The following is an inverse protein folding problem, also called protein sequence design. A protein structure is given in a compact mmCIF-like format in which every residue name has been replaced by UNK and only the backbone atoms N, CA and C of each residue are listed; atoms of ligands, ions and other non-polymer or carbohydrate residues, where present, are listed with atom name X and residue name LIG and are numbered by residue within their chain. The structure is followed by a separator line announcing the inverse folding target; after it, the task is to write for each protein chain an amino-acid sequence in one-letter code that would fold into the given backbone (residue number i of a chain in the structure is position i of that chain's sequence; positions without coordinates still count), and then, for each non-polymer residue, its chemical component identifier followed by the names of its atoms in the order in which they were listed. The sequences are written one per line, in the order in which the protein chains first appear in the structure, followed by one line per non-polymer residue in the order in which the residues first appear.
data_IF_098491630943
#
_entry.id   IF_098491630943
#
_cell.length_a   1.000
_cell.length_b   1.000
_cell.length_c   1.000
_cell.angle_alpha   90.00
_cell.angle_beta   90.00
_cell.angle_gamma   90.00
#
_symmetry.space_group_name_H-M   'P 1'
#
loop_
_entity.id
_entity.type
_entity.pdbx_description
1 polymer ?
#
# COMPACT_ATOMS: atom_id res chain seq x y z
N UNK A 1 14.74 5.28 8.97
CA UNK A 1 13.73 5.93 7.47
C UNK A 1 12.31 5.42 8.34
N UNK A 2 11.22 6.28 8.08
CA UNK A 2 9.98 6.21 8.33
C UNK A 2 9.28 6.38 7.02
N UNK A 3 7.94 5.20 6.84
CA UNK A 3 7.39 4.79 5.67
C UNK A 3 5.48 4.54 6.21
N UNK A 4 4.78 5.73 5.22
CA UNK A 4 3.61 5.63 5.40
C UNK A 4 3.03 4.72 4.27
N UNK A 5 2.36 3.56 4.99
CA UNK A 5 1.59 2.65 4.04
C UNK A 5 0.19 2.82 3.68
N UNK A 6 -0.14 3.16 2.93
CA UNK A 6 -1.44 3.28 2.40
C UNK A 6 -1.99 2.57 1.13
N UNK A 7 -3.63 2.28 1.08
CA UNK A 7 -4.05 1.16 -0.13
C UNK A 7 -5.78 1.32 0.14
N UNK A 8 -6.49 0.61 -1.33
CA UNK A 8 -7.42 0.98 -1.90
C UNK A 8 -8.29 2.59 -0.88
N UNK A 9 -7.63 3.61 -2.05
CA UNK A 9 -7.99 4.39 -1.38
C UNK A 9 -9.26 4.91 -2.52
N UNK A 10 -9.50 4.12 -3.68
CA UNK A 10 -10.35 4.45 -4.41
C UNK A 10 -11.25 5.97 -5.15
N UNK A 11 -10.21 6.41 -5.13
CA UNK A 11 -10.40 7.89 -5.61
C UNK A 11 -10.33 8.89 -4.12
N UNK A 12 -10.84 8.15 -3.40
CA UNK A 12 -10.76 9.36 -1.67
C UNK A 12 -10.10 9.69 -0.93
N UNK A 13 -9.27 10.40 -0.58
CA UNK A 13 -8.39 10.79 0.56
C UNK A 13 -9.04 11.39 1.54
N UNK A 14 -8.27 11.32 3.12
CA UNK A 14 -9.51 11.49 3.96
C UNK A 14 -8.83 12.68 4.32
N UNK A 15 -9.30 14.00 4.89
CA UNK A 15 -8.79 15.69 4.91
C UNK A 15 -7.71 14.75 5.69
N UNK A 16 -7.73 14.24 7.00
CA UNK A 16 -6.73 13.53 7.78
C UNK A 16 -5.31 13.26 7.72
N UNK A 17 -5.52 13.17 6.22
CA UNK A 17 -4.05 11.79 5.81
C UNK A 17 -2.80 12.82 5.65
N UNK A 18 -3.10 14.03 5.49
CA UNK A 18 -1.44 15.00 5.81
C UNK A 18 -0.70 14.85 7.26
N UNK A 19 -2.01 14.60 7.94
CA UNK A 19 -1.30 14.39 9.45
C UNK A 19 -0.76 13.42 9.71
N UNK A 20 -1.87 12.39 9.14
CA UNK A 20 -1.24 10.97 9.88
C UNK A 20 0.54 10.49 8.94
N UNK A 21 0.71 11.10 7.64
CA UNK A 21 1.63 10.70 7.28
C UNK A 21 2.68 11.47 7.49
N UNK A 22 2.54 13.02 8.30
CA UNK A 22 3.75 13.81 8.48
C UNK A 22 4.55 12.95 9.05
N UNK A 23 5.87 13.81 8.23
CA UNK A 23 7.05 13.06 8.75
C UNK A 23 7.72 11.77 8.05
N UNK A 24 6.74 11.07 7.60
CA UNK A 24 7.51 10.09 6.62
C UNK A 24 7.87 10.12 5.42
N UNK A 25 9.09 9.27 5.36
CA UNK A 25 10.05 9.94 4.56
C UNK A 25 10.15 9.14 3.17
N UNK A 26 9.07 8.24 2.69
CA UNK A 26 8.34 7.71 1.73
C UNK A 26 7.00 7.18 2.07
N UNK A 27 6.26 6.88 1.16
CA UNK A 27 4.57 6.40 1.34
C UNK A 27 5.02 5.18 0.01
N UNK A 28 3.89 4.26 0.41
CA UNK A 28 3.32 2.84 -0.35
C UNK A 28 2.29 3.19 -0.21
N UNK A 29 1.62 2.93 -1.76
CA UNK A 29 0.43 2.54 -2.29
C UNK A 29 0.34 1.26 -2.40
N UNK A 30 -0.17 0.22 -1.90
CA UNK A 30 -0.79 -1.02 -2.27
C UNK A 30 -2.02 -1.07 -3.45
N UNK A 31 -2.56 -0.12 -4.17
CA UNK A 31 -3.10 -0.63 -5.34
C UNK A 31 -4.93 -0.06 -5.02
N UNK A 32 -5.73 0.07 -6.15
CA UNK A 32 -6.82 0.43 -5.94
C UNK A 32 -6.75 1.71 -5.78
N UNK A 33 -6.06 2.57 -6.13
CA UNK A 33 -5.81 4.24 -6.25
C UNK A 33 -6.98 4.48 -6.70
N UNK A 34 -7.43 5.03 -8.14
CA UNK A 34 -8.50 5.41 -8.54
C UNK A 34 -8.01 6.84 -9.60
N UNK A 35 -8.23 8.08 -9.57
CA UNK A 35 -7.65 8.66 -10.19
C UNK A 35 -6.14 8.92 -10.23
N UNK A 36 -5.30 9.28 -11.17
CA UNK A 36 -4.25 9.86 -10.91
C UNK A 36 -4.19 11.25 -9.92
N UNK A 37 -4.99 11.51 -9.60
CA UNK A 37 -4.58 12.95 -8.80
C UNK A 37 -4.45 12.43 -7.37
N UNK A 38 -5.23 11.28 -6.97
CA UNK A 38 -4.62 10.47 -5.64
C UNK A 38 -3.39 10.44 -5.58
N UNK A 39 -2.27 9.83 -6.18
CA UNK A 39 -1.16 9.76 -6.27
C UNK A 39 -0.33 11.10 -6.38
N UNK A 40 -0.83 12.19 -6.86
CA UNK A 40 -0.54 13.39 -7.28
C UNK A 40 -0.29 14.17 -6.31
N UNK A 41 -1.55 13.89 -4.87
CA UNK A 41 -1.67 14.05 -3.92
C UNK A 41 -1.20 14.04 -2.23
N UNK A 42 -0.56 12.06 -2.53
CA UNK A 42 0.16 11.84 -2.01
C UNK A 42 1.85 12.10 -2.27
N UNK A 43 2.29 12.37 -3.28
CA UNK A 43 3.58 13.14 -4.09
C UNK A 43 3.63 14.41 -3.10
N UNK A 44 2.81 15.60 -2.70
CA UNK A 44 3.17 16.47 -2.30
C UNK A 44 3.39 16.10 -1.21
N UNK A 45 3.58 15.05 -0.01
CA UNK A 45 3.75 14.69 1.04
C UNK A 45 5.16 14.55 1.42
N UNK A 46 5.24 13.24 0.56
CA UNK A 46 6.53 12.25 0.49
C UNK A 46 6.46 11.62 -1.04
N UNK A 47 7.96 10.88 -1.36
CA UNK A 47 8.10 10.56 -2.87
C UNK A 47 7.12 8.65 -2.59
N UNK A 48 6.21 8.82 -3.69
CA UNK A 48 5.12 7.21 -3.79
C UNK A 48 5.89 6.58 -4.70
N UNK A 49 6.10 5.04 -4.01
CA UNK A 49 5.96 3.72 -4.91
C UNK A 49 4.49 3.54 -4.81
N UNK A 50 4.16 2.88 -6.19
CA UNK A 50 2.68 2.26 -6.23
C UNK A 50 2.67 1.17 -6.91
N UNK A 51 1.96 0.26 -6.76
CA UNK A 51 1.61 -1.07 -7.60
C UNK A 51 -0.54 -0.76 -7.89
N UNK A 52 -0.72 -1.54 -9.15
CA UNK A 52 -1.29 -1.40 -9.03
C UNK A 52 -2.49 -2.45 -8.90
N UNK A 53 -4.18 -2.05 -8.34
CA UNK A 53 -5.04 -2.79 -8.16
C UNK A 53 -5.91 -3.24 -8.94
N UNK A 54 -6.81 -4.40 -8.88
CA UNK A 54 -7.98 -5.04 -9.80
C UNK A 54 -8.81 -3.70 -10.33
N UNK A 55 -9.29 -2.80 -9.41
CA UNK A 55 -10.05 -1.78 -9.61
C UNK A 55 -9.42 -0.34 -10.60
N UNK A 56 -7.95 -0.44 -10.72
CA UNK A 56 -7.24 0.13 -11.65
C UNK A 56 -6.98 0.19 -12.93
N UNK A 57 -7.82 1.10 -13.40
CA UNK A 57 -7.56 1.09 -15.28
C UNK A 57 -7.12 2.83 -15.98
N UNK A 58 -7.15 2.40 -17.26
CA UNK A 58 -6.92 3.30 -17.95
C UNK A 58 -5.36 3.99 -17.91
N UNK A 59 -4.64 5.08 -17.85
CA UNK A 59 -3.49 5.13 -18.07
C UNK A 59 -2.85 4.86 -16.51
N UNK A 60 -3.41 4.41 -15.36
CA UNK A 60 -2.95 3.91 -14.14
C UNK A 60 -2.65 2.61 -14.15
N UNK A 61 -3.56 1.62 -14.96
CA UNK A 61 -3.50 0.21 -15.20
C UNK A 61 -1.99 -0.13 -15.96
N UNK A 62 -1.95 0.98 -17.15
CA UNK A 62 -0.98 0.46 -17.84
C UNK A 62 0.21 1.00 -16.86
N UNK A 63 0.69 2.17 -16.34
CA UNK A 63 1.99 2.51 -16.27
C UNK A 63 2.48 2.11 -14.52
N UNK A 64 1.58 1.29 -13.77
CA UNK A 64 1.92 1.06 -12.68
C UNK A 64 2.31 -0.65 -12.79
N UNK A 65 2.95 -1.36 -12.02
CA UNK A 65 3.48 -2.75 -12.28
C UNK A 65 2.18 -3.20 -11.37
N UNK A 66 2.64 -4.63 -11.33
CA UNK A 66 1.35 -5.58 -10.38
C UNK A 66 2.07 -5.94 -8.98
N UNK A 67 3.42 -5.64 -8.83
CA UNK A 67 4.13 -6.38 -7.77
C UNK A 67 5.29 -4.68 -7.98
N UNK A 68 6.08 -4.21 -6.45
CA UNK A 68 7.22 -3.41 -6.89
C UNK A 68 8.57 -3.97 -5.40
N UNK A 69 9.12 -3.35 -5.68
CA UNK A 69 10.37 -3.50 -4.15
C UNK A 69 10.98 -2.49 -3.95
N UNK A 70 10.69 -2.48 -2.58
CA UNK A 70 11.89 -1.05 -1.83
C UNK A 70 12.36 -1.36 -1.12
N UNK A 71 13.85 -0.79 -1.06
CA UNK A 71 14.77 -1.20 0.22
C UNK A 71 14.60 -0.16 1.14
N UNK A 72 14.91 -0.79 2.16
CA UNK A 72 14.91 0.03 3.26
C UNK A 72 16.42 -0.42 4.33
N UNK A 73 17.38 0.30 4.18
CA UNK A 73 18.53 -0.61 4.96
C UNK A 73 18.55 -2.23 4.51
N UNK A 74 18.35 -2.82 5.48
CA UNK A 74 18.40 -3.98 5.28
C UNK A 74 17.01 -4.84 4.86
N UNK A 75 16.33 -4.06 5.41
CA UNK A 75 14.62 -4.53 4.57
C UNK A 75 14.65 -4.39 3.41
N UNK A 76 14.17 -5.59 2.99
CA UNK A 76 13.03 -5.45 1.61
C UNK A 76 11.73 -5.41 1.41
N UNK A 77 11.47 -4.72 1.01
CA UNK A 77 9.70 -4.53 1.13
C UNK A 77 9.05 -5.04 -0.24
N UNK A 78 8.59 -6.06 -0.11
CA UNK A 78 7.35 -6.37 -1.16
C UNK A 78 5.89 -5.86 -1.34
N UNK A 79 5.67 -4.91 -2.55
CA UNK A 79 4.56 -4.33 -2.59
C UNK A 79 3.34 -5.02 -3.77
N UNK A 80 2.42 -5.79 -3.43
CA UNK A 80 1.53 -6.14 -3.81
C UNK A 80 0.01 -5.85 -3.66
N UNK A 81 -1.21 -5.94 -4.23
CA UNK A 81 -2.34 -5.51 -4.38
C UNK A 81 -3.04 -6.66 -3.37
N UNK A 82 -2.81 -7.93 -3.92
CA UNK A 82 -3.38 -9.08 -3.67
C UNK A 82 -2.12 -9.88 -2.41
N UNK A 83 -2.43 -9.94 -1.50
CA UNK A 83 -1.50 -11.29 -0.98
C UNK A 83 -1.47 -12.82 -1.08
N UNK A 84 -2.42 -12.69 -1.93
CA UNK A 84 -2.94 -14.49 -2.23
C UNK A 84 -2.01 -14.67 -2.93
N UNK A 85 -1.49 -13.51 -4.13
CA UNK A 85 -0.81 -14.16 -5.23
C UNK A 85 0.89 -14.75 -4.81
N UNK A 86 1.30 -13.42 -3.86
CA UNK A 86 2.42 -13.83 -3.59
C UNK A 86 2.79 -15.05 -2.56
N UNK A 87 1.64 -15.20 -1.79
CA UNK A 87 1.82 -16.66 -1.15
C UNK A 87 1.59 -17.60 -1.60
N UNK A 88 0.91 -17.49 -2.64
CA UNK A 88 0.78 -18.80 -3.86
C UNK A 88 2.01 -18.90 -4.68
N UNK A 89 2.70 -17.85 -5.09
CA UNK A 89 4.15 -18.11 -5.83
C UNK A 89 5.05 -18.20 -4.66
N UNK A 90 5.17 -18.40 -3.70
CA UNK A 90 6.23 -18.05 -2.59
C UNK A 90 6.98 -16.98 -2.32
N UNK A 91 7.23 -16.87 -1.01
CA UNK A 91 8.05 -15.01 -0.69
C UNK A 91 9.05 -15.04 -1.09
N UNK A 92 9.59 -14.34 -2.27
CA UNK A 92 11.04 -14.55 -2.98
C UNK A 92 12.26 -14.21 -1.63
N UNK A 93 12.69 -14.77 -1.71
CA UNK A 93 14.18 -14.81 -0.75
C UNK A 93 14.59 -13.63 -0.56
N UNK A 94 15.15 -13.13 0.87
CA UNK A 94 15.54 -11.77 0.98
C UNK A 94 14.21 -10.74 1.24
N UNK A 95 13.27 -11.13 1.13
CA UNK A 95 12.08 -10.17 1.37
C UNK A 95 11.93 -10.43 3.02
N UNK A 96 11.62 -9.06 3.85
CA UNK A 96 11.51 -9.08 4.90
C UNK A 96 9.88 -8.56 5.57
N UNK A 97 9.80 -8.19 4.52
CA UNK A 97 8.04 -7.01 4.77
C UNK A 97 7.39 -7.56 3.69
N UNK A 98 6.34 -7.95 3.77
CA UNK A 98 5.30 -7.80 2.73
C UNK A 98 3.88 -6.71 2.57
N UNK A 99 3.98 -5.96 1.86
CA UNK A 99 3.11 -4.55 2.04
C UNK A 99 1.31 -5.05 1.00
N UNK A 100 0.34 -5.41 1.39
CA UNK A 100 -0.52 -5.47 0.34
C UNK A 100 -1.98 -4.38 1.12
N UNK A 101 -3.16 -4.94 -0.15
CA UNK A 101 -3.81 -4.06 0.22
C UNK A 101 -5.08 -5.26 0.13
N UNK A 102 -6.58 -4.93 -1.00
CA UNK A 102 -7.38 -5.64 -1.32
C UNK A 102 -8.81 -6.05 -0.31
N UNK A 103 -8.36 -6.61 0.76
CA UNK A 103 -9.52 -7.26 1.69
C UNK A 103 -10.11 -5.74 2.26
N UNK A 104 -9.74 -4.73 2.64
CA UNK A 104 -9.91 -3.63 3.38
C UNK A 104 -10.21 -3.73 4.86
N UNK A 105 -8.92 -5.01 5.46
CA UNK A 105 -9.19 -5.45 6.84
C UNK A 105 -7.47 -4.80 6.77
N UNK A 106 -7.25 -4.05 8.15
CA UNK A 106 -5.90 -3.56 8.40
C UNK A 106 -5.56 -5.19 8.93
N UNK A 107 -4.23 -5.61 8.94
CA UNK A 107 -3.94 -6.07 9.74
C UNK A 107 -2.04 -5.92 9.47
N UNK A 108 -1.77 -6.38 10.85
CA UNK A 108 0.32 -6.40 10.86
C UNK A 108 0.38 -7.90 11.51
N UNK A 109 0.67 -8.65 11.09
CA UNK A 109 1.18 -10.05 10.93
C UNK A 109 2.40 -10.66 10.72
N UNK A 110 3.12 -11.35 11.62
CA UNK A 110 4.65 -11.94 11.29
C UNK A 110 4.38 -13.10 11.51
N UNK A 111 4.64 -13.85 10.15
CA UNK A 111 5.20 -15.15 9.98
C UNK A 111 6.33 -15.53 9.27
N UNK A 112 6.78 -16.38 10.10
CA UNK A 112 8.19 -16.91 10.34
C UNK A 112 8.98 -15.68 10.63
N UNK A 113 10.09 -15.20 9.26
CA UNK A 113 10.62 -13.99 9.16
C UNK A 113 10.43 -12.74 8.52
N UNK A 114 9.17 -13.42 7.88
CA UNK A 114 8.64 -12.11 7.33
C UNK A 114 6.91 -11.71 7.60
N UNK A 115 6.85 -9.73 7.78
CA UNK A 115 6.51 -8.93 8.27
C UNK A 115 5.25 -8.59 7.43
N UNK A 116 3.79 -9.33 7.21
CA UNK A 116 2.89 -9.19 6.72
C UNK A 116 1.80 -8.00 6.86
N UNK A 117 1.68 -6.65 6.41
CA UNK A 117 1.42 -5.33 6.62
C UNK A 117 0.20 -5.19 5.43
N UNK A 118 -1.49 -4.77 6.04
CA UNK A 118 -1.88 -3.94 5.20
C UNK A 118 -2.53 -3.15 5.77
N UNK A 119 -2.71 -1.93 5.31
CA UNK A 119 -3.15 -0.88 6.08
C UNK A 119 -4.61 -0.78 6.11
N UNK A 120 -5.39 -1.86 5.13
CA UNK A 120 -6.81 -1.64 5.14
C UNK A 120 -6.65 -0.31 4.01
N UNK A 121 -8.42 -0.17 3.92
CA UNK A 121 -8.49 0.84 2.94
C UNK A 121 -8.49 2.37 3.61
N UNK A 122 -7.66 3.11 2.76
CA UNK A 122 -7.40 4.24 3.47
C UNK A 122 -8.57 5.74 3.03
N UNK A 123 -9.18 4.79 2.03
CA UNK A 123 -10.91 5.82 1.85
C UNK A 123 -11.74 5.52 2.59
N UNK A 124 -11.73 4.76 3.81
CA UNK A 124 -12.80 4.61 4.42
C UNK A 124 -13.60 2.97 4.09
N UNK A 125 -13.12 2.62 3.15
CA UNK A 125 -13.79 1.31 2.72
C UNK A 125 -13.92 -0.20 3.77
N UNK A 126 -13.17 0.33 4.83
CA UNK A 126 -13.00 -1.56 5.42
C UNK A 126 -14.01 -1.74 6.47
N UNK A 127 -14.15 -3.44 6.12
CA UNK A 127 -15.33 -4.43 6.26
C UNK A 127 -15.67 -4.64 8.15
N UNK A 128 -14.87 -4.18 8.81
CA UNK A 128 -14.98 -4.12 10.07
C UNK A 128 -15.71 -2.89 10.32
N UNK A 129 -16.07 -1.75 9.13
CA UNK A 129 -16.80 -0.88 9.87
C UNK A 129 -16.17 0.50 10.75
N UNK A 130 -14.55 0.59 10.77
CA UNK A 130 -13.91 1.38 10.85
C UNK A 130 -13.97 2.45 9.77
N UNK A 131 -13.60 3.46 10.04
CA UNK A 131 -13.38 4.82 8.91
C UNK A 131 -11.92 4.47 8.76
N UNK A 132 -11.29 5.68 7.48
CA UNK A 132 -10.10 5.16 7.11
C UNK A 132 -8.90 4.82 7.65
N UNK A 133 -8.08 4.21 7.05
CA UNK A 133 -7.09 3.37 8.17
C UNK A 133 -5.82 3.75 7.29
N UNK A 134 -4.94 3.70 7.86
CA UNK A 134 -3.18 3.76 7.09
C UNK A 134 -1.72 2.94 7.95
N UNK A 135 -1.19 3.10 7.45
CA UNK A 135 -0.12 2.32 8.44
C UNK A 135 1.79 2.68 8.14
#
# INVERSE_FOLDING_TARGET
MRFGIVSDTHGTLPASIGDALAGVDRIIHAGDIGPQRVLDELSTIAPVTAVHGNMDSGDLGWRLLDTATVRAGDARILVTHKVGDVVAAGVPEGVTVVVSGHTHRPTIERIGEVLFVNPGSTGGHNRDGHGPTAA
#
